data_IF_546417447814
#
_entry.id   IF_546417447814
#
_cell.length_a   1.000
_cell.length_b   1.000
_cell.length_c   1.000
_cell.angle_alpha   90.00
_cell.angle_beta   90.00
_cell.angle_gamma   90.00
#
_symmetry.space_group_name_H-M   'P 1'
#
loop_
_entity.id
_entity.type
_entity.pdbx_description
1 polymer ?
#
# COMPACT_ATOMS: atom_id res chain seq x y z
N UNK A 1 -6.28 -5.71 -7.60
CA UNK A 1 -7.18 -5.57 -8.07
C UNK A 1 -7.04 -4.65 -9.61
N UNK A 2 -7.94 -5.34 -10.83
CA UNK A 2 -7.84 -4.65 -12.06
C UNK A 2 -8.58 -3.24 -12.16
N UNK A 3 -8.04 -2.17 -11.46
CA UNK A 3 -8.40 -0.84 -11.22
C UNK A 3 -7.64 -0.07 -12.03
N UNK A 4 -8.00 0.86 -13.02
CA UNK A 4 -7.56 1.66 -13.42
C UNK A 4 -6.72 2.85 -12.87
N UNK A 5 -5.43 3.76 -13.38
CA UNK A 5 -5.08 4.25 -11.91
C UNK A 5 -6.22 5.52 -11.95
N UNK A 6 -6.83 6.36 -12.96
CA UNK A 6 -8.00 7.36 -12.50
C UNK A 6 -8.53 6.81 -11.54
N UNK A 7 -9.34 5.34 -11.57
CA UNK A 7 -10.85 5.06 -10.57
C UNK A 7 -9.57 4.24 -9.27
N UNK A 8 -8.31 4.55 -9.15
CA UNK A 8 -7.18 3.98 -8.03
C UNK A 8 -7.36 5.24 -7.27
N UNK A 9 -7.41 6.68 -7.99
CA UNK A 9 -6.61 7.97 -7.52
C UNK A 9 -8.02 7.74 -6.95
N UNK A 10 -9.38 7.68 -7.60
CA UNK A 10 -10.72 8.12 -6.64
C UNK A 10 -11.10 7.37 -5.33
N UNK A 11 -10.37 6.03 -5.29
CA UNK A 11 -10.31 5.33 -4.72
C UNK A 11 -9.52 5.82 -3.36
N UNK A 12 -8.39 6.57 -3.57
CA UNK A 12 -7.67 6.20 -2.41
C UNK A 12 -8.14 7.78 -1.93
N UNK A 13 -9.04 9.16 -2.94
CA UNK A 13 -9.30 10.04 -1.90
C UNK A 13 -10.62 9.60 -0.97
N UNK A 14 -11.11 8.87 -1.14
CA UNK A 14 -12.19 8.21 -0.47
C UNK A 14 -11.67 8.00 0.66
N UNK A 15 -10.43 6.70 0.68
CA UNK A 15 -9.54 6.55 1.65
C UNK A 15 -9.59 7.01 2.76
N UNK A 16 -8.49 8.19 2.06
CA UNK A 16 -8.27 8.82 2.81
C UNK A 16 -9.36 9.80 3.44
N UNK A 17 -10.41 10.46 3.13
CA UNK A 17 -11.41 10.92 3.44
C UNK A 17 -12.18 10.63 4.65
N UNK A 18 -12.16 9.00 4.95
CA UNK A 18 -12.94 7.99 5.36
C UNK A 18 -11.95 8.01 6.69
N UNK A 19 -11.11 7.93 6.38
CA UNK A 19 -9.54 7.65 7.34
C UNK A 19 -9.65 8.86 8.58
N UNK A 20 -9.98 10.08 8.32
CA UNK A 20 -10.04 10.92 9.57
C UNK A 20 -11.11 10.20 10.65
N UNK A 21 -12.31 9.14 10.17
CA UNK A 21 -12.79 8.51 11.99
C UNK A 21 -12.67 7.33 11.90
N UNK A 22 -12.26 6.42 10.45
CA UNK A 22 -11.83 5.46 10.65
C UNK A 22 -10.59 4.95 10.35
N UNK A 23 -10.05 3.93 11.01
CA UNK A 23 -8.83 3.16 10.92
C UNK A 23 -8.82 2.13 9.39
N UNK A 24 -8.07 2.28 8.59
CA UNK A 24 -7.95 1.32 7.17
C UNK A 24 -6.71 1.18 7.41
N UNK A 25 -7.01 -0.31 7.37
CA UNK A 25 -5.92 -1.21 6.79
C UNK A 25 -6.09 -1.54 5.62
N UNK A 26 -4.94 -1.78 4.03
CA UNK A 26 -5.53 -2.11 3.02
C UNK A 26 -4.54 -3.00 2.85
N UNK A 27 -4.42 -3.96 1.65
CA UNK A 27 -3.17 -4.83 0.99
C UNK A 27 -3.53 -3.97 -0.61
N UNK A 28 -1.86 -3.70 -0.50
CA UNK A 28 -1.93 -3.08 -2.25
C UNK A 28 -0.85 -3.60 -2.72
N UNK A 29 -0.39 -3.69 -4.22
CA UNK A 29 0.26 -3.45 -5.03
C UNK A 29 0.55 -2.16 -5.63
N UNK A 30 -0.14 -1.31 -5.86
CA UNK A 30 -0.31 -0.53 -6.72
C UNK A 30 0.20 0.99 -6.08
N UNK A 31 1.12 1.46 -6.95
CA UNK A 31 2.08 2.53 -6.57
C UNK A 31 1.31 4.05 -5.59
N UNK A 32 0.02 4.58 -6.67
CA UNK A 32 -1.26 5.79 -6.03
C UNK A 32 -1.39 5.31 -4.59
N UNK A 33 -1.25 3.70 -4.11
CA UNK A 33 -2.44 3.79 -3.11
C UNK A 33 -1.30 3.50 -2.05
N UNK A 34 0.05 3.52 -2.04
CA UNK A 34 1.05 2.86 -1.42
C UNK A 34 1.62 4.51 -1.13
N UNK A 35 1.71 5.55 -1.76
CA UNK A 35 1.72 6.75 -1.87
C UNK A 35 1.04 7.85 -0.33
N UNK A 36 -0.08 7.58 -0.73
CA UNK A 36 -1.83 7.55 -0.19
C UNK A 36 -0.80 7.08 1.51
N UNK A 37 -0.68 6.24 1.52
CA UNK A 37 -0.52 5.48 3.06
C UNK A 37 0.29 6.18 4.10
N UNK A 38 -0.06 5.97 5.48
CA UNK A 38 0.57 7.23 6.46
C UNK A 38 2.08 5.68 6.44
N UNK A 39 1.82 4.71 6.79
CA UNK A 39 2.58 3.61 7.19
C UNK A 39 2.42 2.47 5.93
N UNK A 40 3.68 2.24 5.90
CA UNK A 40 3.87 0.92 5.10
C UNK A 40 4.82 0.60 5.54
N UNK A 41 3.71 -1.28 5.64
CA UNK A 41 4.54 -2.58 6.16
C UNK A 41 4.33 -3.42 4.91
N UNK A 42 5.73 -3.76 4.85
CA UNK A 42 6.58 -4.75 4.19
C UNK A 42 6.28 -6.11 4.30
N UNK A 43 5.12 -7.14 3.70
CA UNK A 43 5.67 -8.79 3.86
C UNK A 43 6.87 -9.24 3.29
N UNK A 44 7.74 -10.25 3.47
CA UNK A 44 8.54 -10.94 2.96
C UNK A 44 8.35 -12.23 3.49
N UNK A 45 8.67 -13.33 2.31
CA UNK A 45 8.67 -14.79 2.41
C UNK A 45 10.97 -15.05 2.53
N UNK A 46 11.44 -14.73 3.40
CA UNK A 46 12.76 -14.99 3.33
C UNK A 46 12.86 -17.16 3.22
N UNK A 47 12.03 -17.57 3.67
CA UNK A 47 11.85 -18.82 3.74
C UNK A 47 10.59 -19.54 3.56
N UNK A 48 10.68 -20.36 2.46
CA UNK A 48 9.36 -20.99 2.01
C UNK A 48 8.09 -20.85 3.19
N UNK A 49 7.02 -20.47 3.05
CA UNK A 49 5.71 -20.46 3.97
C UNK A 49 5.73 -19.89 5.31
N UNK A 50 7.19 -18.71 5.71
CA UNK A 50 7.14 -18.59 6.42
C UNK A 50 7.09 -17.22 6.56
N UNK A 51 6.39 -16.09 6.59
CA UNK A 51 6.41 -14.72 6.24
C UNK A 51 7.11 -14.11 7.51
N UNK A 52 7.69 -12.57 7.46
CA UNK A 52 8.38 -11.45 7.95
C UNK A 52 8.08 -10.25 7.60
N UNK A 53 7.61 -9.20 8.64
CA UNK A 53 7.11 -8.10 8.16
C UNK A 53 8.51 -7.13 8.40
N UNK A 54 8.14 -6.64 7.51
CA UNK A 54 9.29 -5.28 7.61
C UNK A 54 8.93 -4.08 7.37
N UNK A 55 9.52 -3.22 8.08
CA UNK A 55 9.20 -1.42 7.90
C UNK A 55 9.92 -1.02 6.80
N UNK A 56 8.87 -0.27 5.82
CA UNK A 56 9.05 -0.19 4.56
C UNK A 56 9.20 1.82 3.75
N UNK A 57 10.51 2.48 4.20
CA UNK A 57 9.96 3.32 3.88
C UNK A 57 9.25 3.95 2.43
N UNK A 58 8.55 5.02 2.73
CA UNK A 58 7.35 5.84 1.31
C UNK A 58 8.46 5.32 0.11
N UNK A 59 9.54 6.10 0.06
CA UNK A 59 10.55 6.26 -0.73
C UNK A 59 10.96 4.69 -1.73
N UNK A 60 11.52 4.11 -0.66
CA UNK A 60 11.95 2.66 -0.77
C UNK A 60 10.84 1.77 -1.43
N UNK A 61 9.95 1.96 -0.87
CA UNK A 61 8.87 1.39 -1.29
C UNK A 61 8.15 1.62 -2.77
N UNK A 62 8.13 2.70 -3.42
CA UNK A 62 7.77 3.83 -4.65
C UNK A 62 8.98 2.01 -6.04
N UNK A 63 10.13 1.93 -5.17
CA UNK A 63 11.28 1.84 -6.25
C UNK A 63 10.77 -0.33 -6.67
N UNK A 64 10.54 -0.44 -5.00
CA UNK A 64 10.10 -1.92 -4.84
C UNK A 64 9.08 -2.09 -5.25
N UNK A 65 7.84 -1.43 -5.86
CA UNK A 65 6.68 -1.85 -6.31
C UNK A 65 7.06 -1.31 -8.26
N UNK A 66 8.35 -0.90 -8.70
CA UNK A 66 8.77 -1.09 -9.99
C UNK A 66 9.50 -1.78 -10.47
N UNK A 67 9.56 -2.90 -9.75
CA UNK A 67 10.13 -4.63 -10.02
C UNK A 67 9.31 -5.21 -10.13
#
# INVERSE_FOLDING_TARGET
APLDDANVGRYANLVKEMSATVQFIFITHNKITMEMANQLLGVTMHEPGVSRIVAVDIDEAAELAAM
#
